data_IF_270382187532
#
_entry.id   IF_270382187532
#
_cell.length_a   1.000
_cell.length_b   1.000
_cell.length_c   1.000
_cell.angle_alpha   90.00
_cell.angle_beta   90.00
_cell.angle_gamma   90.00
#
_symmetry.space_group_name_H-M   'P 1'
#
loop_
_entity.id
_entity.type
_entity.pdbx_description
1 polymer ?
#
# COMPACT_ATOMS: atom_id res chain seq x y z
N UNK A 1 -18.13 20.74 -1.48
CA UNK A 1 -17.10 20.31 -1.51
C UNK A 1 -16.53 18.72 -2.11
N UNK A 2 -16.32 18.69 -3.04
CA UNK A 2 -16.44 17.47 -4.16
C UNK A 2 -15.02 17.04 -4.20
N UNK A 3 -14.70 16.02 -2.58
CA UNK A 3 -13.76 15.29 -2.80
C UNK A 3 -13.56 13.79 -4.00
N UNK A 4 -14.31 14.33 -5.18
CA UNK A 4 -13.62 13.18 -6.27
C UNK A 4 -12.35 12.83 -6.03
N UNK A 5 -11.71 11.63 -5.34
CA UNK A 5 -10.82 11.27 -6.14
C UNK A 5 -10.69 10.70 -6.96
N UNK A 6 -10.46 10.53 -8.20
CA UNK A 6 -10.50 10.10 -9.10
C UNK A 6 -9.67 8.44 -8.67
N UNK A 7 -10.50 7.64 -8.89
CA UNK A 7 -9.64 5.89 -8.81
C UNK A 7 -8.74 6.41 -9.75
N UNK A 8 -7.46 5.84 -9.92
CA UNK A 8 -6.21 5.65 -10.99
C UNK A 8 -5.91 4.13 -10.72
N UNK A 9 -6.22 3.53 -11.49
CA UNK A 9 -5.18 2.44 -11.71
C UNK A 9 -4.20 2.14 -12.19
N UNK A 10 -3.64 3.01 -12.75
CA UNK A 10 -2.35 2.93 -13.50
C UNK A 10 -2.26 4.10 -13.02
N UNK A 11 -0.68 3.67 -12.71
CA UNK A 11 0.67 4.81 -12.48
C UNK A 11 1.92 4.44 -13.58
N UNK A 12 2.40 5.91 -13.52
CA UNK A 12 3.20 6.45 -14.77
C UNK A 12 4.76 6.67 -14.08
N UNK A 13 5.93 5.66 -14.44
CA UNK A 13 6.94 5.81 -13.38
C UNK A 13 7.71 6.09 -14.99
N UNK A 14 8.75 6.53 -14.72
CA UNK A 14 10.15 6.60 -16.10
C UNK A 14 9.86 6.07 -17.36
N UNK A 15 8.39 6.81 -17.80
CA UNK A 15 7.66 6.70 -19.08
C UNK A 15 6.62 5.24 -19.53
N UNK A 16 7.16 4.44 -18.27
CA UNK A 16 6.29 3.33 -18.06
C UNK A 16 4.90 3.39 -17.85
N UNK A 17 4.19 2.86 -18.35
CA UNK A 17 2.43 2.38 -17.93
C UNK A 17 2.73 1.61 -16.92
N UNK A 18 2.33 1.53 -16.17
CA UNK A 18 1.69 0.41 -15.30
C UNK A 18 0.42 0.03 -14.54
N UNK A 19 -0.63 -0.82 -14.86
CA UNK A 19 -1.89 -1.25 -14.42
C UNK A 19 -2.06 -1.86 -13.78
N UNK A 20 -2.21 -1.45 -12.06
CA UNK A 20 -2.84 -2.75 -11.35
C UNK A 20 -3.77 -3.30 -11.13
N UNK A 21 -4.79 -2.76 -11.99
CA UNK A 21 -6.38 -3.67 -12.05
C UNK A 21 -7.27 -3.23 -10.71
N UNK A 22 -6.73 -2.05 -9.88
CA UNK A 22 -7.37 -1.94 -8.55
C UNK A 22 -6.70 -0.47 -8.50
N UNK A 23 -7.34 0.61 -7.67
CA UNK A 23 -7.49 1.46 -7.52
C UNK A 23 -6.23 2.27 -6.60
N UNK A 24 -5.39 2.62 -6.97
CA UNK A 24 -4.28 3.48 -5.87
C UNK A 24 -4.73 4.48 -5.20
N UNK A 25 -4.69 3.84 -3.92
CA UNK A 25 -5.23 4.38 -2.37
C UNK A 25 -4.05 5.61 -2.59
N UNK A 26 -2.80 5.80 -2.17
CA UNK A 26 -2.02 6.53 -2.27
C UNK A 26 -0.92 5.87 -3.03
N UNK A 27 0.87 6.68 -2.85
CA UNK A 27 1.84 6.44 -3.34
C UNK A 27 3.25 6.79 -2.72
N UNK A 28 3.73 6.27 -1.76
CA UNK A 28 5.09 6.63 -0.77
C UNK A 28 6.69 6.46 -1.13
N UNK A 29 7.18 7.71 -0.73
CA UNK A 29 8.55 7.44 -1.33
C UNK A 29 9.58 7.10 -0.14
N UNK A 30 10.05 5.66 -0.22
CA UNK A 30 10.57 5.10 0.83
C UNK A 30 11.62 4.49 0.37
N UNK A 31 12.88 4.44 0.93
CA UNK A 31 14.25 3.60 1.02
C UNK A 31 14.25 3.58 -0.22
N UNK A 32 14.59 4.40 -1.87
CA UNK A 32 14.75 5.05 -2.59
C UNK A 32 14.04 3.77 -3.75
N UNK A 33 12.43 3.18 -2.99
CA UNK A 33 12.01 3.18 -3.89
C UNK A 33 10.21 3.64 -3.81
N UNK A 34 9.11 3.49 -4.43
CA UNK A 34 7.97 4.22 -4.31
C UNK A 34 7.00 2.47 -3.96
N UNK A 35 6.58 2.75 -2.57
CA UNK A 35 5.07 2.34 -1.84
C UNK A 35 4.12 2.44 -2.35
N UNK A 36 3.67 1.79 -3.03
CA UNK A 36 1.83 2.15 -4.29
C UNK A 36 1.32 1.20 -2.95
N UNK A 37 0.06 2.01 -2.33
CA UNK A 37 -1.17 1.47 -1.60
C UNK A 37 -2.05 1.18 -2.72
N UNK A 38 -2.66 -0.08 -2.52
CA UNK A 38 -3.94 -0.29 -3.40
C UNK A 38 -5.34 -0.30 -2.59
N UNK A 39 -6.11 0.51 -2.75
CA UNK A 39 -7.40 0.08 -1.32
C UNK A 39 -8.76 0.64 -2.92
N UNK A 40 -9.62 -0.62 -3.28
CA UNK A 40 -10.91 -0.08 -3.75
C UNK A 40 -11.58 0.72 -2.83
N UNK A 41 -12.00 1.86 -3.23
CA UNK A 41 -12.91 2.78 -2.49
C UNK A 41 -14.22 2.49 -3.15
N UNK A 42 -15.28 2.88 -2.63
CA UNK A 42 -16.84 2.28 -2.89
C UNK A 42 -17.03 3.80 -3.57
N UNK A 43 -17.35 3.58 -4.87
CA UNK A 43 -17.75 4.87 -5.77
C UNK A 43 -18.87 5.36 -5.40
N UNK A 44 -19.72 4.45 -4.05
CA UNK A 44 -20.95 5.36 -3.84
C UNK A 44 -21.17 4.28 -2.37
N UNK A 45 -22.46 5.18 -1.75
CA UNK A 45 -22.75 5.12 -0.36
C UNK A 45 -22.36 3.81 0.48
N UNK A 46 -22.03 2.76 -0.33
CA UNK A 46 -21.89 0.90 0.12
C UNK A 46 -20.81 1.00 0.66
N UNK A 47 -19.80 0.62 1.80
CA UNK A 47 -18.87 0.39 2.14
C UNK A 47 -17.67 -0.36 1.57
N UNK A 48 -16.49 -0.53 1.67
CA UNK A 48 -15.46 -1.01 1.18
C UNK A 48 -15.72 -2.88 1.29
N UNK A 49 -16.23 -3.22 0.65
CA UNK A 49 -16.41 -4.95 0.50
C UNK A 49 -14.54 -5.46 0.40
N UNK A 50 -14.48 -5.47 1.70
CA UNK A 50 -13.40 -5.88 2.42
C UNK A 50 -12.87 -7.51 1.21
N UNK A 51 -13.92 -8.21 0.58
CA UNK A 51 -13.82 -9.41 0.29
C UNK A 51 -13.27 -9.09 -1.19
N UNK A 52 -13.31 -8.13 -1.57
CA UNK A 52 -13.14 -7.82 -3.06
C UNK A 52 -12.15 -7.05 -3.18
N UNK A 53 -11.02 -7.01 -2.43
CA UNK A 53 -10.33 -6.22 -2.57
C UNK A 53 -8.84 -7.18 -2.56
N UNK A 54 -7.84 -6.55 -3.36
CA UNK A 54 -6.50 -7.25 -3.46
C UNK A 54 -6.02 -8.19 -2.54
N UNK A 55 -5.63 -9.36 -1.99
CA UNK A 55 -5.29 -10.22 -1.12
C UNK A 55 -3.75 -9.33 -0.99
N UNK A 56 -3.32 -8.84 -2.12
CA UNK A 56 -1.52 -8.23 -2.13
C UNK A 56 -1.96 -7.01 -2.37
N UNK A 57 -1.77 -6.32 -1.68
CA UNK A 57 -2.56 -4.77 -1.63
C UNK A 57 -1.33 -3.46 -1.46
N UNK A 58 -0.20 -3.87 -1.26
CA UNK A 58 0.97 -2.91 -0.92
C UNK A 58 2.50 -3.41 -1.76
N UNK A 59 2.78 -2.76 -2.46
CA UNK A 59 3.81 -3.25 -3.59
C UNK A 59 5.01 -1.95 -3.30
N UNK A 60 6.04 -2.68 -2.88
CA UNK A 60 7.34 -1.71 -3.54
C UNK A 60 8.02 -1.60 -4.65
N UNK A 61 8.23 -0.49 -5.57
CA UNK A 61 8.27 0.01 -6.82
C UNK A 61 10.09 0.61 -6.93
N UNK A 62 10.69 0.08 -8.08
CA UNK A 62 11.84 0.39 -8.17
C UNK A 62 11.78 1.71 -9.23
N UNK A 63 13.06 2.38 -9.12
CA UNK A 63 12.77 3.89 -9.82
C UNK A 63 12.62 3.50 -11.59
N UNK A 64 12.38 2.11 -11.74
CA UNK A 64 12.18 2.15 -13.41
C UNK A 64 10.79 1.62 -13.45
N UNK A 65 9.95 1.57 -12.11
CA UNK A 65 8.42 1.13 -11.60
C UNK A 65 8.50 -0.47 -12.29
N UNK A 66 9.24 -1.62 -12.04
CA UNK A 66 9.41 -2.49 -11.48
C UNK A 66 9.04 -3.22 -10.12
N UNK A 67 8.46 -3.91 -10.06
CA UNK A 67 7.81 -4.19 -8.56
C UNK A 67 8.73 -5.54 -7.72
N UNK A 68 9.61 -4.73 -7.03
CA UNK A 68 10.87 -6.01 -6.16
C UNK A 68 9.94 -6.30 -5.30
N UNK A 69 9.20 -6.03 -4.67
CA UNK A 69 8.64 -7.10 -3.51
C UNK A 69 7.46 -6.29 -3.01
N UNK A 70 6.70 -7.27 -2.27
CA UNK A 70 5.02 -6.90 -1.33
C UNK A 70 5.51 -6.77 0.00
N UNK A 71 4.57 -6.02 0.18
CA UNK A 71 4.53 -5.96 1.87
C UNK A 71 4.36 -7.03 2.59
N UNK A 72 3.66 -7.74 2.23
CA UNK A 72 2.86 -9.37 3.23
C UNK A 72 3.64 -9.87 3.10
N UNK A 73 4.73 -10.24 2.32
CA UNK A 73 6.07 -11.38 2.16
C UNK A 73 7.27 -10.84 3.10
N UNK A 74 7.21 -9.23 3.30
CA UNK A 74 8.13 -8.67 4.64
C UNK A 74 7.47 -8.97 5.95
N UNK A 75 5.88 -8.58 6.05
CA UNK A 75 5.96 -8.84 7.17
C UNK A 75 5.25 -10.47 7.82
N UNK A 76 5.21 -11.37 6.81
CA UNK A 76 4.20 -12.89 6.96
C UNK A 76 3.31 -12.52 7.03
N UNK A 77 2.76 -11.67 6.86
CA UNK A 77 1.06 -11.55 7.16
C UNK A 77 0.43 -11.76 5.92
N UNK A 78 -0.24 -12.54 5.68
CA UNK A 78 -1.86 -12.37 4.35
C UNK A 78 -2.81 -12.13 4.76
N UNK A 79 -2.72 -10.62 4.97
CA UNK A 79 -3.72 -9.65 5.34
C UNK A 79 -4.02 -8.39 5.04
N UNK A 80 -5.17 -8.01 4.41
CA UNK A 80 -5.35 -6.69 3.75
C UNK A 80 -4.81 -5.46 4.53
N UNK A 81 -3.93 -4.70 3.70
CA UNK A 81 -3.70 -3.78 4.68
C UNK A 81 -4.29 -2.08 4.28
N UNK A 82 -5.17 -1.59 5.51
CA UNK A 82 -5.53 -0.86 5.37
C UNK A 82 -4.96 0.73 5.74
N UNK A 83 -3.85 0.62 5.79
CA UNK A 83 -3.27 2.12 6.04
C UNK A 83 -1.68 1.83 5.61
N UNK A 84 -1.04 2.97 5.54
CA UNK A 84 0.31 3.13 4.94
C UNK A 84 1.00 4.45 5.24
N UNK A 85 2.07 4.57 6.31
CA UNK A 85 2.58 5.70 6.43
C UNK A 85 3.90 5.97 6.57
N UNK A 86 5.23 6.69 6.39
CA UNK A 86 5.92 6.60 6.31
C UNK A 86 6.45 8.11 7.84
N UNK A 87 6.91 7.36 8.42
CA UNK A 87 7.28 7.88 9.91
C UNK A 87 8.85 7.94 10.15
N UNK A 88 9.79 9.01 9.64
CA UNK A 88 11.16 9.06 9.98
C UNK A 88 11.71 8.30 8.93
N UNK A 89 12.60 6.91 9.34
CA UNK A 89 12.97 5.92 8.84
C UNK A 89 12.33 4.94 9.07
N UNK A 90 11.32 4.64 8.80
CA UNK A 90 10.05 3.66 9.47
C UNK A 90 9.20 3.67 8.29
N UNK A 91 8.81 2.54 7.75
CA UNK A 91 7.33 2.40 7.12
C UNK A 91 6.67 1.97 7.89
N UNK A 92 5.44 2.74 7.98
CA UNK A 92 4.54 1.74 8.95
C UNK A 92 3.26 1.51 8.04
N UNK A 93 2.92 0.39 8.09
CA UNK A 93 1.81 -0.66 7.91
C UNK A 93 0.55 -1.36 8.63
N UNK A 94 -0.71 -1.06 8.56
CA UNK A 94 -1.47 -1.27 9.33
C UNK A 94 -2.27 -2.63 8.65
N UNK A 95 -2.52 -3.24 8.95
CA UNK A 95 -3.23 -4.66 8.64
C UNK A 95 -4.85 -4.15 9.25
N UNK A 96 -5.79 -5.05 8.58
CA UNK A 96 -7.44 -5.14 8.81
C UNK A 96 -7.61 -5.82 9.88
N UNK A 97 -6.61 -6.56 10.57
CA UNK A 97 -6.95 -7.29 12.03
C UNK A 97 -6.17 -6.08 13.08
N UNK A 98 -5.63 -5.10 12.55
CA UNK A 98 -5.25 -3.69 13.70
C UNK A 98 -3.52 -4.00 14.03
N UNK A 99 -3.22 -5.05 13.19
CA UNK A 99 -1.79 -4.80 13.84
C UNK A 99 -1.11 -4.04 12.57
N UNK A 100 -0.38 -3.09 13.49
CA UNK A 100 0.89 -2.15 13.14
C UNK A 100 2.32 -2.87 12.89
N UNK A 101 2.66 -3.25 11.41
CA UNK A 101 4.26 -3.63 11.33
C UNK A 101 4.80 -1.95 11.01
N UNK A 102 5.99 -1.80 11.68
CA UNK A 102 7.22 -1.45 11.78
C UNK A 102 8.49 -1.84 11.05
N UNK A 103 8.47 -1.30 9.39
CA UNK A 103 9.73 -1.73 8.44
C UNK A 103 10.48 -0.66 8.38
N UNK A 104 11.70 -1.19 8.51
CA UNK A 104 13.24 -0.14 8.12
C UNK A 104 12.98 -0.19 7.08
N UNK A 105 14.61 0.90 6.58
CA UNK A 105 14.75 1.15 5.51
C UNK A 105 15.93 0.13 4.70
N UNK A 106 16.15 -0.75 5.40
CA UNK A 106 16.35 -2.13 4.77
C UNK A 106 15.06 -3.14 4.53
N UNK A 107 14.18 -2.85 4.10
CA UNK A 107 13.07 -3.79 4.43
C UNK A 107 12.75 -4.77 5.66
N UNK A 108 13.11 -4.54 6.41
CA UNK A 108 13.15 -5.30 7.83
C UNK A 108 12.01 -5.22 8.62
N UNK A 109 11.10 -5.98 9.17
CA UNK A 109 10.29 -5.65 10.19
C UNK A 109 11.07 -5.67 11.48
N UNK A 110 11.04 -3.89 12.32
CA UNK A 110 11.66 -3.82 13.23
C UNK A 110 10.42 -3.37 14.72
N UNK A 111 9.73 -3.63 14.48
CA UNK A 111 8.42 -4.08 15.52
C UNK A 111 7.17 -4.03 14.78
N UNK A 112 6.69 -4.28 15.96
CA UNK A 112 5.17 -4.15 15.51
C UNK A 112 4.46 -4.14 16.92
N UNK A 113 3.06 -3.34 16.42
CA UNK A 113 1.71 -2.64 17.55
C UNK A 113 0.76 -3.08 17.54
N UNK A 114 -0.79 -3.40 18.19
CA UNK A 114 -2.09 -3.23 17.61
C UNK A 114 -2.39 -1.78 17.83
N UNK A 115 -3.00 -1.46 16.81
CA UNK A 115 -4.30 -0.28 17.00
C UNK A 115 -4.85 -0.49 18.20
N UNK A 116 -5.02 0.70 19.19
CA UNK A 116 -6.06 0.40 20.26
C UNK A 116 -7.49 0.64 19.82
#
# INVERSE_FOLDING_TARGET
>A
MNDCQFAQTVLMIAGKKIDFGHNIFDVYPFANALVVHLLDRPTSAKGVNLREQPEDNVYVLNKNGDIHRRINEITGASDLYVSVAVAGDELIVTNLSGIQYHIDRHWQVVGHSWTK
#
